data_IF_675937038160
#
_entry.id   IF_675937038160
#
_cell.length_a   1.000
_cell.length_b   1.000
_cell.length_c   1.000
_cell.angle_alpha   90.00
_cell.angle_beta   90.00
_cell.angle_gamma   90.00
#
_symmetry.space_group_name_H-M   'P 1'
#
loop_
_entity.id
_entity.type
_entity.pdbx_description
1 polymer ?
#
# COMPACT_ATOMS: atom_id res chain seq x y z
N UNK A 1 -12.05 -12.55 -1.60
CA UNK A 1 -10.27 -12.64 -2.09
C UNK A 1 -10.04 -14.33 -2.68
N UNK A 2 -11.03 -15.06 -1.62
CA UNK A 2 -10.48 -16.59 -1.72
C UNK A 2 -10.86 -17.32 -2.63
N UNK A 3 -11.34 -16.88 -3.59
CA UNK A 3 -11.98 -17.18 -4.87
C UNK A 3 -10.78 -16.79 -6.28
N UNK A 4 -9.95 -16.31 -6.19
CA UNK A 4 -9.30 -15.46 -6.77
C UNK A 4 -7.80 -15.98 -6.71
N UNK A 5 -7.24 -16.62 -7.66
CA UNK A 5 -5.95 -17.23 -8.16
C UNK A 5 -4.67 -15.87 -8.66
N UNK A 6 -4.23 -15.62 -7.33
CA UNK A 6 -3.21 -13.91 -7.30
C UNK A 6 -1.82 -13.94 -7.52
N UNK A 7 -1.29 -15.21 -7.41
CA UNK A 7 0.13 -15.69 -7.13
C UNK A 7 1.10 -14.84 -8.11
N UNK A 8 1.98 -13.99 -7.88
CA UNK A 8 2.61 -13.30 -8.61
C UNK A 8 1.75 -12.00 -9.26
N UNK A 9 1.00 -11.58 -8.67
CA UNK A 9 -0.29 -10.71 -9.45
C UNK A 9 0.01 -9.31 -8.47
N UNK A 10 0.08 -8.14 -9.18
CA UNK A 10 -0.14 -6.71 -8.40
C UNK A 10 -1.32 -6.49 -7.77
N UNK A 11 -1.83 -6.47 -7.02
CA UNK A 11 -3.27 -6.19 -6.66
C UNK A 11 -3.22 -4.69 -6.49
N UNK A 12 -3.91 -4.06 -7.22
CA UNK A 12 -3.75 -2.62 -6.36
C UNK A 12 -5.85 -2.56 -6.38
N UNK A 13 -5.87 -1.70 -4.97
CA UNK A 13 -7.38 -1.68 -4.74
C UNK A 13 -7.18 -0.18 -4.31
N UNK A 14 -9.19 0.50 -3.74
CA UNK A 14 -9.24 1.63 -3.88
C UNK A 14 -9.13 1.67 -2.52
N UNK A 15 -9.15 3.11 -2.01
CA UNK A 15 -8.68 3.35 -0.69
C UNK A 15 -10.00 2.79 0.48
N UNK A 16 -10.91 2.58 -0.01
CA UNK A 16 -11.94 1.84 0.72
C UNK A 16 -11.65 0.45 1.40
N UNK A 17 -10.74 -0.30 0.47
CA UNK A 17 -9.96 -1.37 0.42
C UNK A 17 -8.44 -1.30 0.99
N UNK A 18 -8.08 -0.54 1.59
CA UNK A 18 -7.20 -0.76 2.28
C UNK A 18 -7.04 -0.58 3.68
N UNK A 19 -7.51 -2.14 3.92
CA UNK A 19 -7.54 -2.70 5.13
C UNK A 19 -6.71 -3.77 5.50
N UNK A 20 -5.77 -3.62 6.98
CA UNK A 20 -4.67 -4.86 7.09
C UNK A 20 -5.31 -6.07 6.73
N UNK A 21 -6.50 -6.35 6.77
CA UNK A 21 -6.59 -7.76 6.56
C UNK A 21 -6.65 -7.95 5.20
N UNK A 22 -7.11 -7.32 4.69
CA UNK A 22 -7.10 -7.30 2.64
C UNK A 22 -5.46 -7.48 2.56
N UNK A 23 -4.55 -6.34 3.11
CA UNK A 23 -3.11 -6.34 2.65
C UNK A 23 -2.63 -7.96 3.14
N UNK A 24 -2.97 -8.80 4.56
CA UNK A 24 -2.48 -9.84 4.40
C UNK A 24 -2.78 -10.78 3.99
N UNK A 25 -4.14 -10.67 3.45
CA UNK A 25 -5.01 -11.78 2.29
C UNK A 25 -3.86 -11.93 1.08
N UNK A 26 -3.71 -10.87 0.58
CA UNK A 26 -2.52 -10.36 -0.46
C UNK A 26 -1.67 -11.33 -0.59
N UNK A 27 -0.64 -10.46 0.62
CA UNK A 27 0.38 -11.40 0.92
C UNK A 27 0.48 -13.12 0.99
N UNK A 28 -0.49 -13.99 1.93
CA UNK A 28 -0.72 -15.09 2.30
C UNK A 28 -0.63 -15.88 0.64
N UNK A 29 -1.43 -15.22 -0.42
CA UNK A 29 -1.76 -15.71 -1.50
C UNK A 29 -0.38 -14.94 -2.42
N UNK A 30 0.87 -15.22 -1.69
CA UNK A 30 1.68 -15.18 -2.62
C UNK A 30 2.08 -13.80 -3.73
N UNK A 31 1.56 -12.58 -3.59
CA UNK A 31 0.90 -11.52 -4.37
C UNK A 31 1.50 -10.52 -4.04
N UNK A 32 1.78 -9.49 -4.56
CA UNK A 32 2.38 -8.00 -3.98
C UNK A 32 0.86 -6.61 -4.20
N UNK A 33 1.17 -6.22 -3.40
CA UNK A 33 0.20 -5.26 -3.19
C UNK A 33 0.74 -3.56 -3.46
N UNK A 34 -0.05 -2.61 -4.20
CA UNK A 34 0.43 -1.20 -4.30
C UNK A 34 -0.91 -0.73 -3.60
N UNK A 35 -0.92 0.20 -2.64
CA UNK A 35 -2.34 1.02 -1.91
C UNK A 35 -1.54 2.50 -1.94
N UNK A 36 -2.84 2.90 -2.33
CA UNK A 36 -2.29 4.29 -2.15
C UNK A 36 -3.12 5.18 -0.91
N UNK A 37 -2.11 5.89 -0.38
CA UNK A 37 -2.94 6.50 1.22
C UNK A 37 -3.20 8.17 0.54
N UNK A 38 -4.34 7.80 0.30
CA UNK A 38 -5.36 9.49 0.08
C UNK A 38 -4.85 10.50 1.32
N UNK A 39 -5.05 12.16 0.87
CA UNK A 39 -5.16 12.75 1.26
C UNK A 39 -5.95 13.22 2.51
N UNK A 40 -6.69 12.55 1.95
CA UNK A 40 -8.04 12.90 2.86
C UNK A 40 -7.69 12.53 4.68
N UNK A 41 -6.93 11.65 4.89
CA UNK A 41 -6.49 11.48 5.80
C UNK A 41 -5.06 12.14 6.66
N UNK A 42 -5.46 13.34 6.75
CA UNK A 42 -4.18 14.42 6.83
C UNK A 42 -3.71 14.06 7.60
N UNK A 43 -3.42 13.65 9.01
CA UNK A 43 -2.47 13.06 10.05
C UNK A 43 -2.05 11.79 9.64
N UNK A 44 -1.99 11.01 8.87
CA UNK A 44 -1.37 9.73 8.55
C UNK A 44 -0.89 10.28 7.02
N UNK A 45 -1.35 10.76 6.22
CA UNK A 45 -0.46 11.33 5.36
C UNK A 45 0.59 12.08 5.48
N UNK A 46 0.34 13.21 6.36
CA UNK A 46 1.77 13.83 6.90
C UNK A 46 2.93 13.25 7.77
N UNK A 47 2.36 12.36 8.39
CA UNK A 47 3.28 11.51 9.20
C UNK A 47 4.51 10.64 7.89
N UNK A 48 3.40 10.08 6.65
CA UNK A 48 4.65 9.43 5.91
C UNK A 48 5.27 10.08 5.22
N UNK A 49 4.20 11.23 4.38
CA UNK A 49 5.30 11.69 3.90
C UNK A 49 6.77 12.46 4.67
N UNK A 50 6.63 12.55 5.76
CA UNK A 50 7.53 13.33 7.13
C UNK A 50 8.80 12.09 6.88
N UNK A 51 8.25 10.76 6.82
CA UNK A 51 8.87 9.59 7.19
C UNK A 51 9.94 8.91 5.60
N UNK A 52 9.46 9.55 4.78
CA UNK A 52 9.89 9.36 3.49
C UNK A 52 10.31 10.30 2.50
N UNK A 53 9.94 11.50 3.24
CA UNK A 53 10.84 12.87 2.73
C UNK A 53 12.40 12.36 2.74
N UNK A 54 13.20 12.61 3.58
CA UNK A 54 14.69 11.74 4.09
C UNK A 54 15.64 10.81 2.99
N UNK A 55 14.60 10.45 2.37
CA UNK A 55 14.93 9.02 1.30
C UNK A 55 14.50 9.15 0.35
N UNK A 56 13.56 9.74 -0.11
CA UNK A 56 13.35 10.63 -1.52
C UNK A 56 14.64 11.42 -1.86
N UNK A 57 14.81 12.49 -0.73
CA UNK A 57 16.09 13.70 -0.91
C UNK A 57 16.85 12.65 -1.30
N UNK A 58 17.77 11.59 -0.61
CA UNK A 58 18.85 10.80 -0.90
C UNK A 58 18.75 10.15 -2.25
N UNK A 59 17.69 9.46 -2.84
CA UNK A 59 17.87 8.77 -4.14
C UNK A 59 18.03 9.79 -5.60
N UNK A 60 17.48 11.19 -4.80
CA UNK A 60 17.31 11.95 -6.16
C UNK A 60 19.08 13.20 -6.19
N UNK A 61 19.66 12.74 -4.81
CA UNK A 61 20.82 13.66 -5.03
C UNK A 61 22.31 12.71 -5.69
#
# INVERSE_FOLDING_TARGET
MQLLELEGCLVTIDAMGCQKEIAKQIVEKEADYLLALKANQSILFEQVKQLLQPEISRQIA
#
